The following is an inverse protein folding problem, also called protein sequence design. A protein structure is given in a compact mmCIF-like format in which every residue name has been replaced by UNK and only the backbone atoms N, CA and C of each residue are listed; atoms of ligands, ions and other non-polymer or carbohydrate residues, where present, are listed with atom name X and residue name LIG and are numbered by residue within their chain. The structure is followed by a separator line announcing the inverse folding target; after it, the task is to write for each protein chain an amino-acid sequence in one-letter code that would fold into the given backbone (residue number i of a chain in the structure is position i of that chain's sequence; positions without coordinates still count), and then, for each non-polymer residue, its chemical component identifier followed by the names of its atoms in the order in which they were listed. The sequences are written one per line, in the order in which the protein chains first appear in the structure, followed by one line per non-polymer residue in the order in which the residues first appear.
data_IF_306911261081
#
_entry.id   IF_306911261081
#
_cell.length_a   1.000
_cell.length_b   1.000
_cell.length_c   1.000
_cell.angle_alpha   90.00
_cell.angle_beta   90.00
_cell.angle_gamma   90.00
#
_symmetry.space_group_name_H-M   'P 1'
#
loop_
_entity.id
_entity.type
_entity.pdbx_description
1 polymer ?
#
# COMPACT_ATOMS: atom_id res chain seq x y z
N UNK A 1 19.63 11.23 13.61
CA UNK A 1 20.30 12.41 12.60
C UNK A 1 19.18 12.26 11.11
N UNK A 2 18.44 12.98 11.58
CA UNK A 2 17.31 13.48 10.15
C UNK A 2 17.87 13.52 8.75
N UNK A 3 18.25 12.99 8.11
CA UNK A 3 18.62 13.20 6.94
C UNK A 3 17.46 14.61 6.02
N UNK A 4 18.14 15.64 6.67
CA UNK A 4 17.86 17.08 5.59
C UNK A 4 17.70 16.99 4.18
N UNK A 5 16.80 16.40 3.87
CA UNK A 5 17.12 16.75 1.93
C UNK A 5 17.42 18.31 1.98
N UNK A 6 18.57 18.32 1.55
CA UNK A 6 18.96 19.68 1.17
C UNK A 6 18.06 20.57 -0.02
N UNK A 7 17.47 21.40 0.56
CA UNK A 7 16.95 22.93 -0.01
C UNK A 7 17.64 23.32 -1.58
N UNK A 8 17.11 22.34 -2.44
CA UNK A 8 17.14 22.74 -3.56
C UNK A 8 15.83 23.34 -3.46
N UNK A 9 15.50 24.60 -4.01
CA UNK A 9 14.35 25.68 -4.10
C UNK A 9 13.50 25.40 -5.01
N UNK A 10 12.81 24.40 -4.71
CA UNK A 10 11.34 24.15 -5.66
C UNK A 10 10.20 24.55 -4.56
N UNK A 11 9.85 25.81 -4.95
CA UNK A 11 8.34 26.06 -4.33
C UNK A 11 7.25 25.28 -4.47
N UNK A 12 7.23 23.97 -4.80
CA UNK A 12 6.15 23.19 -5.07
C UNK A 12 6.53 22.00 -5.22
N UNK A 13 7.06 21.63 -4.29
CA UNK A 13 7.52 19.73 -4.64
C UNK A 13 6.21 19.40 -3.52
N UNK A 14 5.38 18.57 -4.44
CA UNK A 14 4.63 17.18 -3.33
C UNK A 14 4.82 16.35 -3.29
N UNK A 15 5.14 15.96 -1.91
CA UNK A 15 5.96 14.96 -1.53
C UNK A 15 4.82 13.57 -0.81
N UNK A 16 4.78 12.89 -1.92
CA UNK A 16 3.63 11.87 -1.77
C UNK A 16 4.15 10.60 -0.49
N UNK A 17 4.61 10.81 -0.36
CA UNK A 17 5.94 9.41 0.37
C UNK A 17 7.14 10.05 1.00
N UNK A 18 7.51 9.62 2.13
CA UNK A 18 8.89 9.89 2.58
C UNK A 18 9.37 8.27 3.18
N UNK A 19 10.87 8.37 3.17
CA UNK A 19 11.32 6.98 3.82
C UNK A 19 12.06 7.21 4.74
N UNK A 20 12.12 6.74 6.09
CA UNK A 20 13.22 7.23 7.22
C UNK A 20 13.94 6.06 7.58
N UNK A 21 14.82 5.97 7.60
CA UNK A 21 16.21 4.96 8.07
C UNK A 21 16.36 5.22 9.73
N UNK A 22 16.58 4.33 10.28
CA UNK A 22 16.85 4.28 11.62
C UNK A 22 17.50 3.63 12.41
N UNK A 23 18.30 4.02 13.15
CA UNK A 23 19.49 2.88 13.18
C UNK A 23 18.64 2.30 15.28
N UNK A 24 18.23 3.21 15.73
CA UNK A 24 17.59 2.62 17.14
C UNK A 24 15.94 2.08 16.99
N UNK A 25 15.34 1.40 17.37
CA UNK A 25 14.27 1.05 17.41
C UNK A 25 13.37 2.19 18.21
N UNK A 26 14.20 2.94 19.01
CA UNK A 26 13.74 3.48 19.99
C UNK A 26 13.12 4.85 19.17
N UNK A 27 13.69 5.86 18.48
CA UNK A 27 13.58 6.56 17.71
C UNK A 27 12.50 6.51 16.74
N UNK A 28 12.97 5.06 16.00
CA UNK A 28 11.18 4.48 15.39
C UNK A 28 9.84 4.78 16.17
N UNK A 29 9.98 4.73 17.40
CA UNK A 29 8.94 4.40 18.32
C UNK A 29 8.23 5.87 18.42
N UNK A 30 9.34 6.64 18.76
CA UNK A 30 8.88 8.06 19.43
C UNK A 30 8.37 8.63 18.38
N UNK A 31 8.92 8.21 17.18
CA UNK A 31 8.70 9.30 15.87
C UNK A 31 7.19 8.82 15.58
N UNK A 32 6.75 7.34 15.68
CA UNK A 32 5.77 7.26 15.59
C UNK A 32 4.69 7.37 16.52
N UNK A 33 4.75 7.57 18.02
CA UNK A 33 4.09 8.22 18.99
C UNK A 33 3.70 9.12 18.52
N UNK A 34 4.87 10.16 18.43
CA UNK A 34 4.95 12.12 18.19
C UNK A 34 3.67 12.12 16.96
N UNK A 35 4.05 11.39 15.99
CA UNK A 35 3.40 12.11 14.55
C UNK A 35 2.23 10.89 14.45
N UNK A 36 1.44 9.96 15.34
CA UNK A 36 0.38 8.88 14.75
C UNK A 36 -0.43 9.66 14.63
N UNK A 37 -0.35 11.31 14.59
CA UNK A 37 -2.24 11.93 14.44
C UNK A 37 -1.73 12.71 12.58
N UNK A 38 -0.93 12.94 12.01
CA UNK A 38 -0.26 13.32 10.43
C UNK A 38 -0.16 12.11 10.25
N UNK A 39 0.63 11.34 10.35
CA UNK A 39 1.72 10.14 9.57
C UNK A 39 0.83 8.92 9.38
N UNK A 40 0.62 8.02 8.40
CA UNK A 40 1.06 6.49 8.84
C UNK A 40 2.23 5.82 8.67
N UNK A 41 3.02 5.09 9.57
CA UNK A 41 4.19 4.52 9.07
C UNK A 41 3.91 2.91 8.79
N UNK A 42 4.51 2.50 7.78
CA UNK A 42 4.14 1.11 7.51
C UNK A 42 6.25 0.53 7.46
N UNK A 43 6.15 -0.40 7.23
CA UNK A 43 7.40 -1.37 7.27
C UNK A 43 7.56 -1.34 5.74
N UNK A 44 8.88 -1.01 5.81
CA UNK A 44 9.81 -0.97 4.71
C UNK A 44 9.93 -2.49 4.40
N UNK A 45 10.46 -2.84 3.10
CA UNK A 45 11.21 -4.06 2.72
C UNK A 45 12.73 -3.99 3.59
N UNK A 46 13.28 -3.37 3.24
CA UNK A 46 14.44 -3.33 3.67
C UNK A 46 14.55 -3.02 5.30
N UNK A 47 15.22 -3.59 5.96
CA UNK A 47 15.66 -3.86 7.25
C UNK A 47 15.65 -2.31 8.13
N UNK A 48 15.29 -2.06 9.25
CA UNK A 48 15.50 -0.78 9.53
C UNK A 48 15.39 0.22 8.79
N UNK A 49 14.18 0.60 7.80
CA UNK A 49 13.54 1.56 7.23
C UNK A 49 12.39 1.18 7.63
N UNK A 50 11.55 3.03 7.56
CA UNK A 50 9.70 2.53 7.40
C UNK A 50 9.46 3.26 6.53
N UNK A 51 8.63 3.44 5.88
CA UNK A 51 7.81 4.28 4.68
C UNK A 51 6.50 4.84 5.72
N UNK A 52 6.92 6.13 5.09
CA UNK A 52 5.95 7.15 5.81
C UNK A 52 4.85 8.13 4.81
N UNK A 53 3.48 7.78 4.82
CA UNK A 53 2.67 8.53 4.43
C UNK A 53 1.53 9.50 4.82
N UNK A 54 0.88 10.21 4.85
CA UNK A 54 0.15 11.83 5.40
C UNK A 54 -1.04 10.56 5.58
N UNK A 55 -1.57 10.36 6.71
CA UNK A 55 -2.83 9.88 7.00
C UNK A 55 -3.95 10.51 6.53
N UNK A 56 -4.89 8.99 6.58
CA UNK A 56 -5.91 9.47 5.32
C UNK A 56 -5.63 9.61 3.86
N UNK A 57 -4.30 9.34 3.70
CA UNK A 57 -4.03 9.07 2.08
C UNK A 57 -3.23 7.26 1.86
N UNK A 58 -3.95 6.66 1.69
CA UNK A 58 -3.55 5.00 1.64
C UNK A 58 -4.04 4.72 -0.16
N UNK A 59 -3.62 3.77 -0.12
CA UNK A 59 -4.04 3.26 -1.60
C UNK A 59 -5.21 2.98 -1.34
N UNK A 60 -6.10 2.43 -0.64
CA UNK A 60 -7.49 2.30 -0.56
C UNK A 60 -8.40 3.73 -0.85
N UNK A 61 -7.51 4.71 -0.22
CA UNK A 61 -8.31 5.82 0.07
C UNK A 61 -8.31 6.53 -1.92
N UNK A 62 -7.45 6.23 -2.03
CA UNK A 62 -6.86 6.68 -3.62
C UNK A 62 -7.60 6.03 -4.75
N UNK A 63 -8.14 4.70 -4.30
CA UNK A 63 -8.51 3.54 -5.05
C UNK A 63 -10.20 4.35 -5.08
N UNK A 64 -10.62 4.56 -3.90
CA UNK A 64 -11.85 4.67 -3.83
C UNK A 64 -12.54 6.50 -4.40
N UNK A 65 -11.44 7.63 -4.29
CA UNK A 65 -11.65 8.45 -4.80
C UNK A 65 -11.76 8.21 -6.40
N UNK A 66 -10.77 7.39 -7.00
CA UNK A 66 -10.59 7.16 -8.57
C UNK A 66 -11.95 6.67 -8.91
N UNK A 67 -12.19 5.27 -8.27
CA UNK A 67 -13.54 4.64 -8.67
C UNK A 67 -14.90 5.25 -8.40
N UNK A 68 -15.37 6.55 -7.79
CA UNK A 68 -15.99 7.57 -7.64
C UNK A 68 -16.00 8.41 -8.57
N UNK A 69 -14.69 9.00 -9.28
CA UNK A 69 -14.06 9.88 -10.27
C UNK A 69 -14.47 9.58 -11.70
N UNK A 70 -14.35 7.79 -11.46
CA UNK A 70 -14.52 7.37 -13.50
C UNK A 70 -16.40 6.65 -13.55
N UNK A 71 -16.75 6.71 -12.37
CA UNK A 71 -18.58 6.65 -12.18
C UNK A 71 -18.49 5.21 -12.25
N UNK A 72 -17.46 4.32 -11.54
CA UNK A 72 -17.30 2.84 -11.90
C UNK A 72 -17.90 1.96 -11.12
N UNK A 73 -18.76 1.07 -11.15
CA UNK A 73 -19.20 0.59 -10.10
C UNK A 73 -18.29 -0.78 -8.94
N UNK A 74 -18.16 -0.66 -7.62
CA UNK A 74 -16.73 -1.33 -6.99
C UNK A 74 -17.15 -2.68 -7.41
N UNK A 75 -18.08 -3.46 -7.32
CA UNK A 75 -18.23 -4.62 -8.21
C UNK A 75 -17.09 -5.23 -9.09
N UNK A 76 -17.24 -3.92 -10.45
CA UNK A 76 -16.37 -4.51 -11.36
C UNK A 76 -14.76 -3.70 -11.33
N UNK A 77 -14.57 -3.83 -9.89
CA UNK A 77 -13.03 -3.15 -9.81
C UNK A 77 -12.27 -4.44 -9.41
N UNK A 78 -11.17 -4.62 -9.66
CA UNK A 78 -10.05 -5.86 -9.17
C UNK A 78 -9.10 -5.49 -8.95
N UNK A 79 -8.21 -5.70 -7.36
CA UNK A 79 -6.69 -5.56 -6.98
C UNK A 79 -5.93 -6.77 -6.54
N UNK A 80 -4.96 -6.46 -7.00
CA UNK A 80 -3.78 -7.61 -6.67
C UNK A 80 -2.65 -7.16 -6.13
N UNK A 81 -2.69 -7.87 -4.52
CA UNK A 81 -1.58 -7.59 -3.28
C UNK A 81 -1.12 -9.01 -2.66
N UNK A 82 0.11 -8.33 -2.45
CA UNK A 82 0.94 -9.38 -1.46
C UNK A 82 1.45 -8.67 -0.09
N UNK A 83 1.62 -7.57 0.25
CA UNK A 83 2.12 -7.03 1.47
C UNK A 83 1.33 -5.97 2.50
N UNK A 84 1.14 -6.23 3.20
CA UNK A 84 0.42 -5.12 4.38
C UNK A 84 -0.36 -3.99 4.10
N UNK A 85 1.20 -3.31 3.09
CA UNK A 85 0.27 -2.23 2.62
C UNK A 85 -1.15 -2.07 1.28
N UNK A 86 -1.19 -3.31 1.00
CA UNK A 86 -2.16 -3.49 0.31
C UNK A 86 -3.53 -3.79 0.83
N UNK A 87 -3.51 -4.38 2.10
CA UNK A 87 -5.07 -4.23 2.47
C UNK A 87 -5.90 -3.25 2.55
N UNK A 88 -5.69 -2.56 3.02
CA UNK A 88 -6.85 -1.24 2.29
C UNK A 88 -7.62 -1.14 1.13
N UNK A 89 -6.24 -1.65 -0.16
CA UNK A 89 -6.67 -1.12 -1.71
C UNK A 89 -7.41 -2.30 -2.01
N UNK A 90 -7.19 -3.54 -1.20
CA UNK A 90 -8.33 -4.62 -1.51
C UNK A 90 -9.81 -4.88 -1.20
N UNK A 91 -9.53 -4.09 0.72
CA UNK A 91 -10.90 -3.74 0.40
C UNK A 91 -11.52 -2.79 -0.10
N UNK A 92 -10.66 -2.07 -0.67
CA UNK A 92 -11.78 -0.77 -1.09
C UNK A 92 -12.05 -1.09 -2.80
N UNK A 93 -11.82 -2.14 -3.16
CA UNK A 93 -12.25 -3.05 -4.65
C UNK A 93 -13.66 -3.85 -4.32
N UNK A 94 -14.00 -4.10 -5.29
CA UNK A 94 -14.72 -5.39 -5.58
C UNK A 94 -14.33 -6.75 -5.32
N UNK A 95 -13.47 -7.45 -6.02
CA UNK A 95 -12.29 -8.20 -6.06
C UNK A 95 -11.49 -7.88 -5.22
N UNK A 96 -10.97 -8.10 -4.20
CA UNK A 96 -9.58 -8.61 -3.71
C UNK A 96 -8.84 -9.54 -3.74
N UNK A 97 -7.40 -9.61 -4.78
CA UNK A 97 -6.76 -11.26 -4.87
C UNK A 97 -5.82 -11.31 -4.66
N UNK A 98 -5.29 -12.21 -3.65
CA UNK A 98 -4.19 -12.09 -2.68
C UNK A 98 -3.19 -13.17 -3.98
N UNK A 99 -1.80 -12.31 -3.86
CA UNK A 99 -0.62 -13.49 -4.72
C UNK A 99 -0.45 -14.78 -4.24
N UNK A 100 0.26 -15.71 -4.68
CA UNK A 100 0.56 -16.91 -4.62
C UNK A 100 1.27 -17.03 -2.95
N UNK A 101 2.17 -16.05 -2.93
CA UNK A 101 2.88 -15.13 -1.88
C UNK A 101 2.23 -14.31 -1.31
N UNK A 102 2.21 -14.07 -0.25
CA UNK A 102 1.51 -12.53 0.57
C UNK A 102 1.48 -12.83 1.91
N UNK A 103 1.33 -11.64 2.77
CA UNK A 103 0.78 -11.38 3.78
C UNK A 103 -0.16 -12.13 4.99
N UNK A 104 -0.31 -12.53 5.98
CA UNK A 104 -1.15 -12.91 6.97
C UNK A 104 -2.22 -11.97 6.30
N UNK A 105 -2.45 -11.04 6.56
CA UNK A 105 -3.27 -9.94 6.62
C UNK A 105 -4.16 -9.59 5.17
N UNK A 106 -3.21 -10.05 4.12
CA UNK A 106 -3.64 -9.68 2.98
C UNK A 106 -4.52 -11.16 2.37
N UNK A 107 -4.11 -12.02 2.99
CA UNK A 107 -5.18 -13.16 2.88
C UNK A 107 -6.25 -13.60 3.84
N UNK A 108 -6.25 -12.76 5.01
CA UNK A 108 -7.52 -12.78 5.62
C UNK A 108 -8.85 -11.59 4.92
N UNK A 109 -8.11 -10.73 3.76
CA UNK A 109 -9.19 -9.79 3.65
C UNK A 109 -9.60 -10.15 1.86
N UNK A 110 -8.62 -11.00 1.31
CA UNK A 110 -8.80 -11.38 -0.32
C UNK A 110 -9.71 -12.25 -1.00
N UNK A 111 -10.55 -12.09 -1.37
CA UNK A 111 -11.53 -12.95 -2.40
C UNK A 111 -11.24 -14.18 -2.27
N UNK A 112 -9.88 -13.79 -3.07
CA UNK A 112 -9.47 -15.34 -3.59
C UNK A 112 -7.82 -15.17 -3.52
N UNK A 113 -6.98 -16.26 -3.39
CA UNK A 113 -5.81 -16.63 -4.09
C UNK A 113 -5.31 -16.99 -5.27
N UNK A 114 -4.32 -16.52 -5.82
CA UNK A 114 -3.75 -16.60 -7.33
C UNK A 114 -2.83 -17.57 -6.73
N UNK A 115 -1.96 -17.69 -8.30
CA UNK A 115 -0.90 -18.10 -8.21
C UNK A 115 0.38 -17.47 -7.71
N UNK A 116 1.87 -17.55 -7.72
CA UNK A 116 3.01 -16.85 -7.39
C UNK A 116 3.34 -15.88 -8.37
N UNK A 117 3.78 -14.95 -9.15
CA UNK A 117 4.72 -14.30 -10.25
C UNK A 117 5.49 -15.33 -11.14
N UNK A 118 6.15 -16.11 -10.59
CA UNK A 118 6.70 -17.38 -11.18
C UNK A 118 5.68 -18.47 -12.21
N UNK A 119 4.37 -18.36 -11.67
CA UNK A 119 3.13 -18.99 -12.31
C UNK A 119 2.45 -18.44 -12.95
N UNK A 120 2.60 -17.35 -13.49
CA UNK A 120 1.77 -15.93 -14.11
C UNK A 120 0.39 -15.77 -13.13
N UNK A 121 0.27 -15.84 -11.76
CA UNK A 121 -0.29 -15.78 -11.12
C UNK A 121 -1.95 -14.65 -11.34
N UNK A 122 -1.44 -13.52 -12.35
CA UNK A 122 -1.81 -12.80 -12.51
C UNK A 122 -2.94 -12.78 -13.65
N UNK A 123 -2.26 -13.47 -14.69
CA UNK A 123 -3.26 -14.07 -15.70
C UNK A 123 -3.62 -15.77 -15.21
N UNK A 124 -3.62 -16.16 -14.20
CA UNK A 124 -4.30 -17.56 -13.79
C UNK A 124 -5.92 -16.58 -13.38
N UNK A 125 -5.52 -15.52 -12.27
CA UNK A 125 -6.55 -14.99 -11.96
C UNK A 125 -8.11 -14.63 -12.92
N UNK A 126 -7.07 -13.53 -13.90
CA UNK A 126 -8.02 -13.15 -14.65
C UNK A 126 -8.77 -13.86 -15.94
N UNK A 127 -8.13 -15.23 -16.48
CA UNK A 127 -8.84 -16.26 -16.84
C UNK A 127 -9.97 -16.76 -15.84
N UNK A 128 -9.50 -16.62 -14.70
CA UNK A 128 -10.73 -17.88 -13.95
C UNK A 128 -12.36 -16.54 -13.31
N UNK A 129 -11.33 -15.46 -13.86
CA UNK A 129 -12.74 -14.13 -13.40
C UNK A 129 -13.04 -14.00 -15.04
N UNK A 130 -12.86 -14.91 -15.79
CA UNK A 130 -13.40 -14.50 -17.54
C UNK A 130 -13.36 -13.02 -17.88
N UNK A 131 -12.32 -12.69 -17.22
CA UNK A 131 -11.64 -11.48 -17.78
C UNK A 131 -10.77 -11.02 -19.32
N UNK A 132 -10.13 -12.26 -19.49
CA UNK A 132 -9.38 -12.69 -20.36
C UNK A 132 -9.27 -14.13 -21.24
#
# INVERSE_FOLDING_TARGET
MVCAMENSAQKNTHISKLVMNYKDIQVKKDFEEEFKDVFTCAKHVRENFIDITLKGVTKGDAITELIAKLGIDKKDTYAFGDADNDVEMMQAVGTGIAMGRHSEKVGEVASMVTGTVKEEGITMALKKLGLI
#
